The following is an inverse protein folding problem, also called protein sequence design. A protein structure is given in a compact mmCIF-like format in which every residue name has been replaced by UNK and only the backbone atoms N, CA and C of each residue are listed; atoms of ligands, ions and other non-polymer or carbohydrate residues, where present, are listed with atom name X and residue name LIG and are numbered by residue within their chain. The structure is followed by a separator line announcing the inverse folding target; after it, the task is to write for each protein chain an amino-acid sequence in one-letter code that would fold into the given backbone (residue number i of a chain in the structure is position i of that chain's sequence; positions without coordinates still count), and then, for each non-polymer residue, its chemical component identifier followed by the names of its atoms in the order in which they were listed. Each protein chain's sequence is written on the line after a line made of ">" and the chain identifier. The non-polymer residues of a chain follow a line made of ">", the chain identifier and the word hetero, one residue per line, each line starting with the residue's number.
data_IF_442580723959
#
_entry.id   IF_442580723959
#
_cell.length_a   1.000
_cell.length_b   1.000
_cell.length_c   1.000
_cell.angle_alpha   90.00
_cell.angle_beta   90.00
_cell.angle_gamma   90.00
#
_symmetry.space_group_name_H-M   'P 1'
#
loop_
_entity.id
_entity.type
_entity.pdbx_description
1 polymer ?
#
# COMPACT_ATOMS: atom_id res chain seq x y z
N UNK A 1 -29.50 -39.94 -29.03
CA UNK A 1 -29.28 -38.85 -29.23
C UNK A 1 -30.17 -37.52 -29.10
N UNK A 2 -30.94 -37.79 -27.62
CA UNK A 2 -32.26 -37.02 -27.16
C UNK A 2 -32.16 -36.74 -25.92
N UNK A 3 -31.01 -37.09 -25.33
CA UNK A 3 -30.86 -36.25 -23.66
C UNK A 3 -29.66 -35.39 -23.63
N UNK A 4 -29.16 -34.97 -24.55
CA UNK A 4 -27.78 -33.65 -24.33
C UNK A 4 -28.26 -32.48 -24.73
N UNK A 5 -29.25 -32.31 -25.02
CA UNK A 5 -29.59 -30.83 -25.39
C UNK A 5 -30.66 -29.96 -24.00
N UNK A 6 -30.35 -30.93 -22.63
CA UNK A 6 -31.07 -30.13 -21.48
C UNK A 6 -30.27 -29.66 -20.47
N UNK A 7 -29.11 -29.80 -21.17
CA UNK A 7 -27.84 -28.95 -20.14
C UNK A 7 -27.64 -27.75 -20.71
N UNK A 8 -27.98 -26.74 -21.57
CA UNK A 8 -27.82 -25.40 -21.99
C UNK A 8 -28.81 -24.62 -21.74
N UNK A 9 -29.76 -25.05 -20.86
CA UNK A 9 -30.47 -23.79 -20.03
C UNK A 9 -29.91 -23.41 -18.59
N UNK A 10 -30.05 -22.21 -18.14
CA UNK A 10 -30.19 -21.80 -17.27
C UNK A 10 -28.70 -21.77 -16.19
N UNK A 11 -27.50 -21.18 -16.79
CA UNK A 11 -26.61 -20.32 -16.45
C UNK A 11 -26.70 -18.82 -16.95
N UNK A 12 -28.28 -18.63 -16.30
CA UNK A 12 -28.13 -16.83 -16.79
C UNK A 12 -27.31 -16.32 -15.99
N UNK A 13 -26.19 -15.98 -16.15
CA UNK A 13 -25.60 -15.12 -15.81
C UNK A 13 -26.52 -14.14 -14.61
N UNK A 14 -26.10 -14.41 -12.77
CA UNK A 14 -26.44 -13.41 -12.34
C UNK A 14 -26.49 -11.95 -12.68
N UNK A 15 -27.16 -11.39 -12.65
CA UNK A 15 -26.91 -9.57 -12.69
C UNK A 15 -26.12 -9.47 -11.68
N UNK A 16 -24.76 -8.98 -11.90
CA UNK A 16 -23.77 -8.36 -10.82
C UNK A 16 -24.57 -7.24 -10.53
N UNK A 17 -25.15 -7.04 -9.75
CA UNK A 17 -25.96 -6.03 -8.93
C UNK A 17 -23.88 -5.67 -8.70
N UNK A 18 -23.79 -4.75 -9.03
CA UNK A 18 -23.12 -3.83 -8.65
C UNK A 18 -23.62 -2.85 -7.70
N UNK A 19 -23.06 -3.69 -6.51
CA UNK A 19 -23.95 -3.22 -5.18
C UNK A 19 -22.68 -1.94 -4.88
N UNK A 20 -23.51 -0.61 -4.96
CA UNK A 20 -22.41 0.18 -4.26
C UNK A 20 -21.60 -0.22 -2.58
N UNK A 21 -22.47 -1.12 -1.97
CA UNK A 21 -22.07 -2.40 -1.05
C UNK A 21 -20.26 -3.08 -1.44
N UNK A 22 -20.12 -3.35 -2.49
CA UNK A 22 -18.31 -3.50 -3.13
C UNK A 22 -17.78 -1.95 -2.95
N UNK A 23 -18.35 -1.31 -3.45
CA UNK A 23 -17.06 -0.03 -3.80
C UNK A 23 -17.02 -0.08 -2.16
N UNK A 24 -17.75 0.38 -1.05
CA UNK A 24 -17.80 0.91 0.40
C UNK A 24 -17.12 -0.68 1.14
N UNK A 25 -17.54 -1.48 0.63
CA UNK A 25 -16.57 -2.64 1.27
C UNK A 25 -15.29 -2.87 1.61
N UNK A 26 -14.71 -2.27 -0.48
CA UNK A 26 -13.30 -2.33 -0.54
C UNK A 26 -12.45 -1.11 0.00
N UNK A 27 -13.57 0.26 -0.04
CA UNK A 27 -12.75 1.13 0.62
C UNK A 27 -12.56 1.00 1.75
N UNK A 28 -13.52 0.22 2.70
CA UNK A 28 -13.19 0.34 4.41
C UNK A 28 -12.26 -1.30 4.59
N UNK A 29 -12.44 -2.31 3.69
CA UNK A 29 -11.62 -3.15 3.87
C UNK A 29 -9.85 -2.59 4.07
N UNK A 30 -9.56 -2.11 2.68
CA UNK A 30 -8.07 -1.35 2.39
C UNK A 30 -7.85 -0.33 3.29
N UNK A 31 -8.89 0.49 3.39
CA UNK A 31 -8.31 1.61 4.36
C UNK A 31 -8.37 0.69 6.16
N UNK A 32 -9.03 -0.11 6.68
CA UNK A 32 -8.72 -0.61 7.49
C UNK A 32 -7.10 -1.62 8.09
N UNK A 33 -6.88 -2.51 6.80
CA UNK A 33 -5.88 -3.43 6.57
C UNK A 33 -5.03 -2.26 6.53
N UNK A 34 -5.04 -0.88 6.01
CA UNK A 34 -3.32 -0.16 5.86
C UNK A 34 -3.57 0.38 7.44
N UNK A 35 -4.36 0.83 7.94
CA UNK A 35 -4.62 1.72 8.99
C UNK A 35 -4.42 0.86 10.02
N UNK A 36 -4.67 -0.28 10.06
CA UNK A 36 -3.98 -1.40 10.97
C UNK A 36 -2.40 -1.49 11.09
N UNK A 37 -1.73 -1.84 9.16
CA UNK A 37 -0.89 -2.17 9.76
C UNK A 37 0.30 -0.74 9.58
N UNK A 38 -0.57 0.49 9.43
CA UNK A 38 0.52 1.80 10.17
C UNK A 38 -0.08 2.16 11.09
N UNK A 39 -0.55 1.93 12.01
CA UNK A 39 -0.81 2.49 13.56
C UNK A 39 0.00 2.23 14.70
N UNK A 40 0.62 3.29 15.10
CA UNK A 40 1.57 3.07 15.55
C UNK A 40 2.67 2.67 14.96
N UNK A 41 3.58 2.96 13.52
CA UNK A 41 4.54 3.39 12.69
C UNK A 41 5.04 4.41 14.05
N UNK A 42 6.45 4.30 13.65
CA UNK A 42 8.13 5.03 14.27
C UNK A 42 7.59 6.57 13.38
N UNK A 43 7.20 6.48 12.40
CA UNK A 43 6.55 8.26 12.06
C UNK A 43 5.61 8.58 12.74
N UNK A 44 4.76 8.60 13.19
CA UNK A 44 3.60 8.59 13.77
C UNK A 44 3.72 9.22 15.68
N UNK A 45 5.11 8.17 15.82
CA UNK A 45 5.59 8.67 17.02
C UNK A 45 6.69 9.93 17.30
N UNK A 46 7.36 9.72 16.03
CA UNK A 46 8.71 11.28 15.68
C UNK A 46 7.62 12.44 15.77
N UNK A 47 6.53 12.22 14.47
CA UNK A 47 5.72 13.48 14.43
C UNK A 47 5.07 14.03 15.71
N UNK A 48 4.43 13.37 16.46
CA UNK A 48 3.72 12.94 17.62
C UNK A 48 5.39 14.00 18.90
N UNK A 49 5.70 13.67 18.83
CA UNK A 49 7.32 14.14 19.65
C UNK A 49 8.07 15.52 19.58
N UNK A 50 8.30 15.68 18.07
CA UNK A 50 8.49 16.76 17.33
C UNK A 50 7.33 17.85 17.71
N UNK A 51 5.89 17.88 17.35
CA UNK A 51 4.49 18.28 17.75
C UNK A 51 4.89 18.58 19.45
N UNK A 52 4.92 17.99 20.41
CA UNK A 52 4.97 17.95 21.50
C UNK A 52 5.95 19.08 21.98
N UNK A 53 7.05 18.75 21.82
CA UNK A 53 8.60 19.48 21.90
C UNK A 53 8.14 20.73 21.31
N UNK A 54 7.82 21.14 19.85
CA UNK A 54 7.65 22.31 19.57
C UNK A 54 6.44 23.32 20.24
N UNK A 55 6.81 24.58 20.55
CA UNK A 55 5.88 26.01 20.83
C UNK A 55 4.81 25.77 19.80
N UNK A 56 4.83 25.36 18.45
CA UNK A 56 4.26 25.54 17.56
C UNK A 56 3.59 24.39 17.04
N UNK A 57 2.78 23.49 17.08
CA UNK A 57 2.49 22.36 16.39
C UNK A 57 1.95 22.46 14.91
N UNK A 58 1.36 23.67 14.39
CA UNK A 58 1.04 23.97 12.89
C UNK A 58 2.23 23.92 12.10
N UNK A 59 3.66 24.47 12.80
CA UNK A 59 4.64 24.57 11.87
C UNK A 59 5.20 22.94 11.55
N UNK A 60 5.32 21.88 12.64
CA UNK A 60 5.27 20.56 12.44
C UNK A 60 4.23 20.13 11.24
N UNK A 61 3.20 20.38 11.68
CA UNK A 61 2.30 20.04 10.49
C UNK A 61 2.43 19.92 9.33
N UNK A 62 2.95 21.55 9.13
CA UNK A 62 3.36 21.97 7.72
C UNK A 62 4.61 21.38 7.11
N UNK A 63 5.84 21.40 8.02
CA UNK A 63 7.05 20.72 7.73
C UNK A 63 6.42 19.47 7.17
N UNK A 64 5.98 18.49 8.30
CA UNK A 64 5.64 16.66 7.82
C UNK A 64 4.84 17.08 6.73
N UNK A 65 3.84 17.67 6.48
CA UNK A 65 2.85 17.78 5.36
C UNK A 65 4.16 17.85 3.54
N UNK A 66 4.87 18.97 4.05
CA UNK A 66 6.07 19.80 2.60
C UNK A 66 7.17 18.17 3.07
N UNK A 67 7.31 17.73 3.67
CA UNK A 67 8.34 16.29 3.54
C UNK A 67 7.97 15.66 3.00
N UNK A 68 6.55 14.97 3.41
CA UNK A 68 5.58 13.98 2.24
C UNK A 68 5.64 14.27 0.91
N UNK A 69 4.81 15.35 0.76
CA UNK A 69 4.57 16.14 -0.34
C UNK A 69 5.89 15.93 -1.23
N UNK A 70 7.14 16.54 -1.11
CA UNK A 70 8.43 16.63 -1.59
C UNK A 70 8.65 15.36 -1.83
N UNK A 71 8.98 14.50 -0.71
CA UNK A 71 9.41 12.72 -1.13
C UNK A 71 8.75 12.35 -1.92
N UNK A 72 7.08 12.07 -2.18
CA UNK A 72 6.74 11.45 -2.95
C UNK A 72 6.89 11.90 -4.24
N UNK A 73 6.36 13.19 -4.36
CA UNK A 73 6.94 13.86 -6.02
C UNK A 73 8.34 13.12 -6.79
N UNK A 74 9.57 13.59 -5.89
CA UNK A 74 10.84 12.85 -5.28
C UNK A 74 10.79 11.21 -6.25
N UNK A 75 9.73 10.62 -5.24
CA UNK A 75 9.83 8.61 -5.48
C UNK A 75 8.59 8.83 -7.01
N UNK A 76 8.21 9.47 -7.18
CA UNK A 76 6.81 9.28 -8.41
C UNK A 76 8.10 9.67 -9.46
N UNK A 77 8.50 10.81 -9.14
CA UNK A 77 9.57 11.03 -11.11
C UNK A 77 11.04 10.04 -11.02
N UNK A 78 11.23 9.95 -9.73
CA UNK A 78 12.33 8.39 -10.09
C UNK A 78 11.25 7.38 -10.03
N UNK A 79 10.32 6.60 -9.80
CA UNK A 79 9.76 5.73 -10.18
C UNK A 79 9.38 5.82 -11.79
N UNK A 80 8.74 6.71 -12.22
CA UNK A 80 8.92 6.84 -13.80
C UNK A 80 9.88 7.44 -14.42
N UNK A 81 10.86 7.53 -14.16
CA UNK A 81 12.14 7.26 -15.03
C UNK A 81 12.94 5.86 -14.88
N UNK A 82 12.46 5.27 -13.94
CA UNK A 82 12.66 3.86 -13.77
C UNK A 82 11.81 3.22 -14.67
N UNK A 83 10.59 3.07 -14.80
CA UNK A 83 9.64 2.34 -14.94
C UNK A 83 10.05 2.72 -16.67
N UNK A 84 10.57 3.47 -17.29
CA UNK A 84 10.64 3.85 -18.76
C UNK A 84 11.70 3.53 -19.33
N UNK A 85 12.82 2.66 -18.38
CA UNK A 85 13.61 2.51 -18.69
C UNK A 85 13.91 0.74 -18.44
N UNK A 86 13.23 0.39 -17.66
CA UNK A 86 13.46 -0.92 -17.09
C UNK A 86 12.03 -2.14 -17.47
N UNK A 87 12.37 -3.07 -18.07
CA UNK A 87 11.06 -3.57 -18.50
C UNK A 87 10.09 -4.20 -17.24
N UNK A 88 9.31 -3.95 -17.20
CA UNK A 88 8.35 -4.41 -16.30
C UNK A 88 8.55 -5.81 -15.06
N UNK A 89 8.93 -6.96 -15.78
CA UNK A 89 9.56 -7.96 -15.12
C UNK A 89 10.63 -7.98 -14.07
N UNK A 90 11.41 -6.69 -14.96
CA UNK A 90 12.94 -6.99 -13.84
C UNK A 90 12.38 -5.79 -12.84
N UNK A 91 11.85 -4.63 -12.85
CA UNK A 91 10.98 -4.23 -12.24
C UNK A 91 10.16 -4.57 -10.79
N UNK A 92 9.32 -5.81 -11.19
CA UNK A 92 8.83 -6.66 -10.13
C UNK A 92 9.71 -7.09 -9.62
N UNK A 93 10.73 -7.97 -9.85
CA UNK A 93 11.89 -8.81 -9.29
C UNK A 93 12.97 -7.84 -8.62
N UNK A 94 13.16 -6.40 -8.95
CA UNK A 94 13.76 -6.03 -8.40
C UNK A 94 13.14 -5.48 -7.26
N UNK A 95 11.60 -5.19 -7.15
CA UNK A 95 11.29 -4.47 -5.98
C UNK A 95 10.88 -5.99 -4.89
N UNK A 96 10.54 -7.00 -5.26
CA UNK A 96 10.34 -8.45 -4.48
C UNK A 96 11.82 -8.69 -4.07
N UNK A 97 13.03 -8.95 -4.83
CA UNK A 97 14.10 -8.94 -3.91
C UNK A 97 14.92 -7.81 -3.44
N UNK A 98 14.47 -6.51 -3.41
CA UNK A 98 14.58 -5.83 -2.59
C UNK A 98 13.74 -5.69 -0.85
N UNK A 99 12.67 -6.12 -1.27
CA UNK A 99 12.02 -6.31 -0.05
C UNK A 99 12.69 -7.61 0.79
N UNK A 100 12.73 -8.42 -0.09
CA UNK A 100 13.44 -9.87 0.98
C UNK A 100 14.48 -9.31 1.46
N UNK A 101 15.68 -8.49 0.94
CA UNK A 101 16.58 -7.84 1.48
C UNK A 101 16.73 -7.01 2.67
N UNK A 102 15.95 -5.96 2.70
CA UNK A 102 14.88 -5.63 3.71
C UNK A 102 14.87 -6.46 4.84
N UNK A 103 13.74 -7.59 4.47
CA UNK A 103 13.24 -8.20 5.87
C UNK A 103 14.26 -9.32 6.37
N UNK A 104 15.04 -9.53 4.93
CA UNK A 104 16.53 -10.00 6.27
C UNK A 104 17.09 -9.43 7.00
N UNK A 105 17.31 -8.28 6.46
CA UNK A 105 18.68 -7.49 7.48
C UNK A 105 17.44 -7.04 8.37
N UNK A 106 16.80 -6.68 8.72
CA UNK A 106 15.59 -6.15 9.88
C UNK A 106 15.81 -7.48 10.90
N UNK A 107 15.40 -8.71 10.22
CA UNK A 107 15.47 -10.17 10.99
C UNK A 107 17.10 -10.44 11.44
N UNK A 108 17.85 -9.61 10.94
CA UNK A 108 19.35 -9.94 11.60
C UNK A 108 19.41 -8.83 12.38
N UNK A 109 19.30 -7.60 12.32
CA UNK A 109 19.43 -6.57 13.41
C UNK A 109 18.79 -6.84 14.68
N UNK A 110 17.57 -7.19 14.61
CA UNK A 110 16.38 -8.23 15.73
C UNK A 110 16.96 -8.80 16.76
N UNK A 111 17.61 -10.00 15.59
CA UNK A 111 18.40 -11.34 16.42
C UNK A 111 19.84 -10.83 17.10
N UNK A 112 20.75 -10.05 16.79
CA UNK A 112 21.90 -9.14 17.26
C UNK A 112 21.81 -8.43 18.49
N UNK A 113 20.26 -7.69 18.79
CA UNK A 113 19.83 -6.74 19.39
C UNK A 113 18.78 -7.93 20.61
N UNK A 114 19.02 -9.02 20.67
CA UNK A 114 18.34 -9.80 21.77
C UNK A 114 19.14 -10.54 22.52
#
# INVERSE_FOLDING_TARGET
>A
MSKLDKLTTSEEPLPVEASNQGIWAAFSSTFLTIFLAEMGDKTQLATLLISAQSQSPWIVFIGAAGALITTSLLGVLVGQWLAKRLSPKNLDTAAGSLLLLIAVMLLWDVVQMG
#
